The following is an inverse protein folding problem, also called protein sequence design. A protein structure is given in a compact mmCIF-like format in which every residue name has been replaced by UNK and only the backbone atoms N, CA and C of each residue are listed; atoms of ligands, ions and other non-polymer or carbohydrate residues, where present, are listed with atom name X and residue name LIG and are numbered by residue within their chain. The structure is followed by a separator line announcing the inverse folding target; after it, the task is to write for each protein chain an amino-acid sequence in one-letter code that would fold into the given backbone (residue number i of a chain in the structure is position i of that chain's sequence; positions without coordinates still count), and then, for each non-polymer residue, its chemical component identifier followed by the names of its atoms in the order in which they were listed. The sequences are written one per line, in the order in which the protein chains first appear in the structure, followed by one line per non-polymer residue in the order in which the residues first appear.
data_IF_028079672241
#
_entry.id   IF_028079672241
#
_cell.length_a   1.000
_cell.length_b   1.000
_cell.length_c   1.000
_cell.angle_alpha   90.00
_cell.angle_beta   90.00
_cell.angle_gamma   90.00
#
_symmetry.space_group_name_H-M   'P 1'
#
loop_
_entity.id
_entity.type
_entity.pdbx_description
1 polymer ?
#
# COMPACT_ATOMS: atom_id res chain seq x y z
N UNK A 1 -3.42 -35.64 -2.13
CA UNK A 1 -2.70 -34.43 -3.27
C UNK A 1 -1.33 -34.64 -3.17
N UNK A 2 -0.84 -35.33 -4.37
CA UNK A 2 0.11 -35.65 -4.90
C UNK A 2 1.44 -34.43 -4.25
N UNK A 3 2.81 -34.55 -4.43
CA UNK A 3 3.66 -33.76 -4.07
C UNK A 3 3.87 -33.02 -5.10
N UNK A 4 3.79 -33.15 -6.40
CA UNK A 4 3.50 -31.99 -7.79
C UNK A 4 2.22 -31.55 -7.87
N UNK A 5 0.95 -32.13 -7.23
CA UNK A 5 -0.10 -31.09 -7.11
C UNK A 5 0.00 -29.89 -6.33
N UNK A 6 0.72 -30.00 -4.89
CA UNK A 6 1.54 -29.32 -3.75
C UNK A 6 2.28 -28.25 -4.53
N UNK A 7 3.05 -28.34 -5.09
CA UNK A 7 4.16 -27.90 -6.13
C UNK A 7 3.24 -26.60 -7.09
N UNK A 8 2.25 -27.43 -7.34
CA UNK A 8 1.49 -26.28 -8.49
C UNK A 8 0.95 -25.03 -7.65
N UNK A 9 0.02 -25.65 -6.57
CA UNK A 9 -1.06 -24.84 -5.97
C UNK A 9 0.32 -23.84 -5.21
N UNK A 10 1.38 -23.87 -4.81
CA UNK A 10 1.94 -22.86 -4.29
C UNK A 10 2.66 -21.93 -5.21
N UNK A 11 2.89 -22.11 -6.22
CA UNK A 11 3.45 -21.74 -7.47
C UNK A 11 2.12 -20.99 -8.38
N UNK A 12 0.92 -20.87 -8.28
CA UNK A 12 -0.06 -20.41 -8.07
C UNK A 12 -0.25 -19.54 -7.73
N UNK A 13 -0.48 -19.70 -5.95
CA UNK A 13 -0.69 -18.94 -4.88
C UNK A 13 0.32 -17.58 -5.26
N UNK A 14 1.73 -18.42 -5.07
CA UNK A 14 2.76 -17.59 -5.40
C UNK A 14 2.82 -15.99 -6.57
N UNK A 15 2.11 -17.07 -7.89
CA UNK A 15 2.12 -15.48 -8.55
C UNK A 15 1.09 -14.23 -8.84
N UNK A 16 -0.07 -15.10 -8.14
CA UNK A 16 -1.40 -14.37 -7.92
C UNK A 16 -1.19 -13.40 -6.71
N UNK A 17 -0.25 -14.07 -5.25
CA UNK A 17 -0.19 -13.29 -4.62
C UNK A 17 0.31 -11.58 -5.22
N UNK A 18 1.75 -12.04 -5.91
CA UNK A 18 2.53 -11.08 -6.24
C UNK A 18 1.78 -10.34 -7.18
N UNK A 19 1.00 -10.71 -8.37
CA UNK A 19 0.28 -10.09 -9.40
C UNK A 19 -1.33 -8.94 -8.30
N UNK A 20 -1.61 -9.20 -7.07
CA UNK A 20 -2.40 -8.77 -6.34
C UNK A 20 -2.78 -7.24 -6.51
N UNK A 21 -1.25 -6.46 -6.09
CA UNK A 21 -1.39 -5.15 -5.45
C UNK A 21 -1.58 -3.91 -6.94
N UNK A 22 -0.85 -4.61 -7.91
CA UNK A 22 -0.91 -3.11 -8.79
C UNK A 22 -1.99 -3.12 -10.00
N UNK A 23 -2.65 -4.59 -9.83
CA UNK A 23 -4.20 -4.71 -10.58
C UNK A 23 -5.05 -3.99 -9.99
N UNK A 24 -4.82 -3.24 -9.06
CA UNK A 24 -6.26 -1.92 -8.23
C UNK A 24 -6.61 -1.09 -9.71
N UNK A 25 -5.30 -1.15 -10.56
CA UNK A 25 -5.78 -0.24 -11.85
C UNK A 25 -7.05 -0.86 -12.44
N UNK A 26 -7.49 -2.13 -12.39
CA UNK A 26 -8.34 -2.43 -13.10
C UNK A 26 -9.68 -2.51 -12.13
N UNK A 27 -9.80 -1.79 -11.17
CA UNK A 27 -10.65 -1.66 -10.03
C UNK A 27 -10.26 -2.58 -8.61
N UNK A 28 -10.63 -1.93 -7.78
CA UNK A 28 -10.49 -2.89 -6.01
C UNK A 28 -11.08 -4.47 -6.14
N UNK A 29 -12.18 -4.48 -6.77
CA UNK A 29 -12.71 -6.08 -6.57
C UNK A 29 -11.77 -6.62 -7.63
N UNK A 30 -10.77 -6.63 -8.59
CA UNK A 30 -9.58 -7.47 -9.15
C UNK A 30 -9.04 -7.53 -8.48
N UNK A 31 -8.40 -6.92 -7.50
CA UNK A 31 -7.22 -6.85 -6.47
C UNK A 31 -7.54 -7.70 -5.61
N UNK A 32 -9.23 -7.40 -4.97
CA UNK A 32 -9.68 -8.62 -4.16
C UNK A 32 -9.72 -10.03 -4.51
N UNK A 33 -9.93 -9.84 -5.72
CA UNK A 33 -10.15 -11.64 -6.40
C UNK A 33 -9.14 -12.21 -6.79
N UNK A 34 -8.15 -11.10 -7.17
CA UNK A 34 -6.62 -12.16 -7.21
C UNK A 34 -6.24 -12.28 -6.16
N UNK A 35 -6.11 -11.38 -4.96
CA UNK A 35 -5.29 -11.34 -3.96
C UNK A 35 -6.41 -12.76 -3.15
N UNK A 36 -7.37 -12.52 -2.75
CA UNK A 36 -8.30 -13.63 -2.29
C UNK A 36 -7.99 -15.04 -3.04
N UNK A 37 -7.83 -15.58 -4.50
CA UNK A 37 -7.58 -16.57 -5.01
C UNK A 37 -6.30 -16.65 -4.88
N UNK A 38 -5.24 -16.23 -5.08
CA UNK A 38 -3.66 -16.30 -4.43
C UNK A 38 -3.85 -17.11 -2.96
N UNK A 39 -4.77 -16.42 -1.90
CA UNK A 39 -4.65 -17.09 -0.53
C UNK A 39 -5.25 -18.40 -0.86
N UNK A 40 -6.38 -18.80 -0.64
CA UNK A 40 -7.01 -19.88 -1.14
C UNK A 40 -6.49 -20.79 -1.24
N UNK A 41 -5.74 -20.83 -2.90
CA UNK A 41 -4.40 -21.83 -3.79
C UNK A 41 -3.40 -22.44 -2.20
N UNK A 42 -3.29 -21.11 -1.73
CA UNK A 42 -1.89 -20.97 -0.84
C UNK A 42 -2.53 -22.11 0.30
N UNK A 43 -3.86 -21.74 1.25
CA UNK A 43 -4.22 -22.34 2.22
C UNK A 43 -4.56 -23.92 1.60
N UNK A 44 -4.93 -24.30 0.53
CA UNK A 44 -5.14 -25.54 -0.13
C UNK A 44 -3.70 -26.33 -0.25
N UNK A 45 -3.16 -25.61 -0.70
CA UNK A 45 -1.57 -26.18 -0.34
C UNK A 45 -0.99 -26.40 1.17
N UNK A 46 -1.48 -26.04 2.17
CA UNK A 46 -1.83 -26.33 3.74
C UNK A 46 -2.21 -27.07 3.90
N UNK A 47 -1.04 -28.04 5.26
CA UNK A 47 -1.64 -29.36 5.74
C UNK A 47 -1.63 -29.72 7.35
N UNK A 48 -2.35 -30.04 7.85
CA UNK A 48 -2.50 -30.53 8.88
C UNK A 48 -2.00 -29.79 10.31
N UNK A 49 -0.47 -30.73 10.80
CA UNK A 49 -0.39 -30.37 12.04
C UNK A 49 0.52 -28.88 11.47
N UNK A 50 0.53 -28.14 10.67
CA UNK A 50 1.27 -26.66 10.85
C UNK A 50 0.58 -25.72 10.55
N UNK A 51 -0.50 -26.37 10.13
CA UNK A 51 -1.86 -25.07 10.18
C UNK A 51 -2.21 -24.44 11.63
N UNK A 52 -2.23 -25.91 12.53
CA UNK A 52 -2.32 -26.02 14.02
C UNK A 52 -1.19 -25.10 14.48
N UNK A 53 -0.06 -25.31 14.48
CA UNK A 53 1.38 -24.99 15.44
C UNK A 53 0.87 -23.44 14.44
N UNK A 54 0.66 -23.02 13.34
CA UNK A 54 0.75 -21.90 13.00
C UNK A 54 -0.31 -20.73 13.86
N UNK A 55 -1.71 -21.23 13.74
CA UNK A 55 -2.34 -20.91 14.71
C UNK A 55 -2.96 -20.69 15.73
N UNK A 56 -1.69 -21.27 16.70
CA UNK A 56 -1.09 -21.53 17.91
C UNK A 56 -0.28 -20.32 17.98
N UNK A 57 0.68 -20.11 17.34
CA UNK A 57 1.38 -19.07 17.67
C UNK A 57 0.73 -17.40 17.54
N UNK A 58 0.15 -17.78 16.22
CA UNK A 58 -0.29 -16.39 16.82
C UNK A 58 -1.22 -15.73 17.43
N UNK A 59 -1.98 -16.91 17.86
CA UNK A 59 -3.12 -16.80 19.18
C UNK A 59 -2.36 -16.37 20.67
N UNK A 60 -0.86 -16.47 20.55
CA UNK A 60 -0.26 -16.28 21.44
C UNK A 60 0.55 -15.37 21.28
N UNK A 61 0.73 -14.41 20.13
CA UNK A 61 1.15 -13.75 19.71
C UNK A 61 0.87 -12.07 20.80
N UNK A 62 1.64 -11.33 20.73
CA UNK A 62 1.86 -9.93 21.40
C UNK A 62 0.78 -9.01 19.96
N UNK A 63 1.27 -9.07 19.54
CA UNK A 63 0.35 -8.34 18.00
C UNK A 63 -0.54 -8.87 17.96
N UNK A 64 -1.17 -10.14 18.20
CA UNK A 64 -2.95 -10.22 18.31
C UNK A 64 -3.10 -10.05 19.57
N UNK A 65 -3.13 -9.64 20.29
CA UNK A 65 -4.04 -9.11 21.67
C UNK A 65 -4.17 -7.15 21.25
N UNK A 66 -2.54 -6.26 20.49
CA UNK A 66 -3.10 -5.62 20.33
C UNK A 66 -4.01 -5.24 19.11
N UNK A 67 -4.10 -5.85 17.84
CA UNK A 67 -4.99 -6.14 17.08
C UNK A 67 -6.76 -6.18 17.88
N UNK A 68 -6.57 -7.52 18.29
CA UNK A 68 -7.78 -7.57 19.66
C UNK A 68 -8.47 -6.60 19.97
N UNK A 69 -7.23 -5.95 20.90
CA UNK A 69 -7.68 -4.81 21.33
C UNK A 69 -8.41 -3.78 20.40
N UNK A 70 -7.58 -3.68 19.37
CA UNK A 70 -8.15 -2.37 18.24
C UNK A 70 -9.41 -2.59 17.88
N UNK A 71 -9.93 -4.20 17.35
CA UNK A 71 -10.71 -4.15 17.01
C UNK A 71 -11.73 -3.88 17.98
N UNK A 72 -11.74 -4.16 19.07
CA UNK A 72 -12.45 -4.15 20.73
C UNK A 72 -13.21 -2.47 20.40
N UNK A 73 -11.65 -1.67 20.21
CA UNK A 73 -12.34 -0.25 20.37
C UNK A 73 -12.60 0.30 19.49
N UNK A 74 -12.63 -0.54 18.30
CA UNK A 74 -13.44 0.17 16.73
C UNK A 74 -14.78 -0.55 16.76
N UNK A 75 -14.92 -1.44 17.17
CA UNK A 75 -16.11 -2.14 17.80
C UNK A 75 -17.36 -0.93 18.67
N UNK A 76 -16.66 -0.87 19.28
CA UNK A 76 -16.97 -0.01 20.89
C UNK A 76 -17.51 1.82 20.00
N UNK A 77 -16.62 2.37 19.24
CA UNK A 77 -16.80 3.62 18.38
C UNK A 77 -17.85 3.26 17.78
N UNK A 78 -17.85 2.33 16.34
CA UNK A 78 -18.87 2.15 15.65
C UNK A 78 -20.20 1.75 16.30
N UNK A 79 -20.59 1.44 17.51
CA UNK A 79 -21.38 1.11 18.41
C UNK A 79 -22.11 2.14 19.12
N UNK A 80 -21.25 3.02 19.16
CA UNK A 80 -21.72 4.36 19.43
C UNK A 80 -21.90 5.99 18.89
N UNK A 81 -21.52 4.91 17.75
CA UNK A 81 -21.25 6.44 16.41
C UNK A 81 -22.41 7.10 16.50
N UNK A 82 -22.38 8.44 15.73
CA UNK A 82 -23.41 9.55 15.28
C UNK A 82 -24.46 8.88 13.98
N UNK A 83 -23.76 7.53 13.06
CA UNK A 83 -24.12 6.90 12.32
C UNK A 83 -23.92 5.69 12.43
N UNK A 84 -24.57 5.12 13.32
CA UNK A 84 -24.37 3.50 14.09
C UNK A 84 -24.58 2.34 12.38
N UNK A 85 -25.60 2.53 12.05
CA UNK A 85 -25.76 1.49 10.91
C UNK A 85 -24.76 2.18 10.01
N UNK A 86 -24.11 3.03 9.50
CA UNK A 86 -23.27 2.98 8.64
C UNK A 86 -21.71 2.88 9.18
N UNK A 87 -21.60 3.20 10.43
CA UNK A 87 -20.64 2.48 11.26
C UNK A 87 -20.04 1.27 11.57
N UNK A 88 -21.26 0.29 11.49
CA UNK A 88 -21.45 -1.17 11.68
C UNK A 88 -21.05 -1.97 10.96
N UNK A 89 -21.56 -0.99 9.59
CA UNK A 89 -21.39 -1.97 8.27
C UNK A 89 -20.29 -1.88 7.53
N UNK A 90 -18.97 -0.73 8.01
CA UNK A 90 -17.66 -0.52 8.10
C UNK A 90 -17.04 -1.46 8.84
N UNK A 91 -17.66 -1.53 10.06
CA UNK A 91 -16.89 -2.63 11.06
C UNK A 91 -16.95 -4.14 10.88
N UNK A 92 -18.15 -4.43 9.57
CA UNK A 92 -17.86 -5.61 9.14
C UNK A 92 -16.70 -5.62 8.17
N UNK A 93 -16.81 -4.58 7.48
CA UNK A 93 -15.71 -4.81 6.47
C UNK A 93 -14.39 -4.69 6.66
N UNK A 94 -13.76 -4.35 8.05
CA UNK A 94 -12.54 -4.38 8.89
C UNK A 94 -12.84 -5.56 9.41
N UNK A 95 -13.63 -6.28 10.18
CA UNK A 95 -13.74 -7.62 10.80
C UNK A 95 -13.25 -8.50 9.41
N UNK A 96 -13.83 -8.31 8.16
CA UNK A 96 -13.55 -9.13 7.34
C UNK A 96 -12.10 -9.19 6.61
N UNK A 97 -11.56 -7.64 6.84
CA UNK A 97 -10.16 -7.22 6.18
C UNK A 97 -8.99 -8.01 7.51
N UNK A 98 -9.55 -8.07 8.68
CA UNK A 98 -9.18 -8.87 9.51
C UNK A 98 -8.35 -10.48 9.44
N UNK A 99 -9.85 -11.06 8.89
CA UNK A 99 -9.44 -12.24 8.67
C UNK A 99 -8.69 -12.68 7.56
N UNK A 100 -8.69 -12.05 6.18
CA UNK A 100 -8.26 -12.21 5.11
C UNK A 100 -6.54 -11.89 5.44
N UNK A 101 -6.77 -10.83 6.44
CA UNK A 101 -5.08 -10.32 6.63
C UNK A 101 -4.47 -11.67 7.74
N UNK A 102 -5.17 -12.71 8.50
CA UNK A 102 -4.76 -13.86 9.02
C UNK A 102 -4.30 -14.92 8.10
N UNK A 103 -5.66 -14.93 6.57
CA UNK A 103 -5.45 -15.84 5.89
C UNK A 103 -4.07 -15.80 4.93
N UNK A 104 -3.72 -14.66 5.02
CA UNK A 104 -2.74 -14.08 3.63
C UNK A 104 -1.25 -14.29 4.76
N UNK A 105 -1.21 -14.03 6.03
CA UNK A 105 -0.27 -14.43 7.33
C UNK A 105 0.07 -15.60 6.89
N UNK A 106 -1.27 -16.82 7.22
CA UNK A 106 -1.34 -18.25 7.43
C UNK A 106 -0.21 -18.78 5.88
N UNK A 107 -0.93 -18.67 4.68
CA UNK A 107 -0.60 -19.05 3.34
C UNK A 107 1.01 -18.37 3.25
N UNK A 108 1.40 -17.15 3.75
CA UNK A 108 2.57 -16.60 3.24
C UNK A 108 3.89 -17.55 4.25
N UNK A 109 3.44 -17.48 5.30
CA UNK A 109 4.07 -18.43 6.08
C UNK A 109 4.66 -19.43 6.35
N UNK A 110 3.54 -20.26 5.84
CA UNK A 110 4.02 -22.05 5.36
C UNK A 110 4.42 -21.82 4.00
N UNK A 111 4.00 -21.01 3.24
CA UNK A 111 5.08 -20.96 1.53
C UNK A 111 6.55 -21.91 2.24
N UNK A 112 6.75 -22.55 0.94
CA UNK A 112 8.38 -22.73 1.19
C UNK A 112 8.94 -21.10 0.32
N UNK A 113 9.85 -20.99 1.31
CA UNK A 113 11.10 -20.06 0.72
C UNK A 113 11.41 -19.95 -0.83
N UNK A 114 11.04 -21.45 -1.72
CA UNK A 114 11.42 -21.31 -2.74
C UNK A 114 10.83 -20.51 -4.01
N UNK A 115 9.58 -20.18 -3.28
CA UNK A 115 8.38 -19.86 -4.05
C UNK A 115 8.19 -18.15 -3.66
N UNK A 116 9.30 -17.44 -2.60
CA UNK A 116 8.92 -16.11 -2.53
C UNK A 116 8.86 -15.21 -3.80
N UNK A 117 10.15 -15.94 -4.39
CA UNK A 117 11.01 -15.24 -5.52
C UNK A 117 10.01 -15.35 -6.50
N UNK A 118 8.97 -16.11 -6.87
CA UNK A 118 7.69 -16.28 -7.80
C UNK A 118 6.83 -15.34 -7.50
N UNK A 119 6.53 -14.56 -5.96
CA UNK A 119 5.69 -13.24 -5.86
C UNK A 119 6.47 -12.13 -6.36
N UNK A 120 7.88 -11.81 -6.12
CA UNK A 120 8.44 -10.75 -6.44
C UNK A 120 8.65 -10.74 -7.59
N UNK A 121 9.04 -11.40 -8.21
CA UNK A 121 8.46 -11.91 -10.14
C UNK A 121 7.55 -11.45 -10.64
N UNK A 122 6.42 -11.60 -10.22
CA UNK A 122 4.81 -11.51 -10.48
C UNK A 122 4.32 -10.46 -10.15
N UNK A 123 5.11 -9.69 -8.98
CA UNK A 123 4.67 -8.40 -8.61
C UNK A 123 5.67 -7.45 -9.54
N UNK A 124 6.80 -7.80 -10.22
CA UNK A 124 7.63 -6.72 -10.66
C UNK A 124 6.97 -6.68 -12.04
N UNK A 125 6.40 -7.90 -12.23
CA UNK A 125 5.90 -8.30 -13.36
C UNK A 125 5.12 -7.40 -13.61
N UNK A 126 3.60 -7.35 -13.08
CA UNK A 126 2.64 -7.25 -13.35
C UNK A 126 2.81 -5.53 -12.67
N UNK A 127 3.69 -5.03 -11.78
CA UNK A 127 3.71 -3.32 -11.42
C UNK A 127 4.21 -2.86 -12.70
N UNK A 128 5.44 -3.46 -13.39
CA UNK A 128 5.50 -2.82 -15.06
C UNK A 128 3.93 -3.16 -15.86
N UNK A 129 3.53 -3.80 -15.94
CA UNK A 129 2.47 -3.77 -16.94
C UNK A 129 1.82 -2.93 -16.77
N UNK A 130 1.21 -2.89 -15.56
CA UNK A 130 0.60 -1.47 -15.30
C UNK A 130 0.99 -0.26 -15.27
N UNK A 131 2.34 -0.24 -14.77
CA UNK A 131 2.79 0.95 -15.17
C UNK A 131 3.06 1.63 -16.73
N UNK A 132 2.88 0.81 -17.58
CA UNK A 132 2.96 0.90 -18.72
C UNK A 132 1.34 1.11 -19.33
N UNK A 133 0.35 0.46 -18.78
CA UNK A 133 -0.94 0.47 -19.00
C UNK A 133 -1.19 2.95 -18.42
N UNK A 134 -0.45 2.88 -17.50
CA UNK A 134 -0.63 4.02 -17.20
C UNK A 134 -0.25 4.87 -18.05
N UNK A 135 1.08 4.97 -18.43
CA UNK A 135 1.86 5.61 -19.35
C UNK A 135 0.62 5.73 -20.94
N UNK A 136 -0.20 4.39 -21.55
CA UNK A 136 -0.73 4.73 -22.20
C UNK A 136 -1.68 5.41 -22.06
N UNK A 137 -2.78 5.49 -21.08
CA UNK A 137 -3.69 6.07 -20.45
C UNK A 137 -3.89 7.27 -20.50
N UNK A 138 -2.07 7.72 -20.43
CA UNK A 138 -1.80 9.59 -19.98
C UNK A 138 -1.71 9.92 -21.59
N UNK A 139 -0.95 9.52 -22.74
CA UNK A 139 -0.50 10.14 -23.91
C UNK A 139 -1.31 9.25 -25.08
N UNK A 140 -2.10 7.85 -24.95
CA UNK A 140 -3.03 7.49 -26.05
C UNK A 140 -3.64 8.68 -26.74
N UNK A 141 -4.46 9.17 -25.78
CA UNK A 141 -5.90 10.16 -26.35
C UNK A 141 -7.07 8.48 -26.27
N UNK A 142 -7.13 7.64 -26.07
CA UNK A 142 -7.93 6.54 -26.32
C UNK A 142 -9.06 6.18 -25.19
N UNK A 143 -10.33 7.24 -25.80
CA UNK A 143 -11.31 6.73 -24.72
C UNK A 143 -11.65 5.42 -24.30
N UNK A 144 -11.66 4.34 -25.45
CA UNK A 144 -11.78 2.60 -25.35
C UNK A 144 -10.91 2.16 -24.64
N UNK A 145 -9.36 2.38 -24.19
CA UNK A 145 -8.64 2.27 -23.14
C UNK A 145 -8.72 2.77 -22.38
N UNK A 146 -9.03 3.80 -21.80
CA UNK A 146 -9.31 4.43 -20.45
C UNK A 146 -10.80 4.21 -19.98
N UNK A 147 -11.66 3.73 -21.05
CA UNK A 147 -13.29 3.25 -20.66
C UNK A 147 -12.82 1.26 -20.09
N UNK A 148 -12.18 1.00 -20.64
CA UNK A 148 -11.65 -0.61 -20.35
C UNK A 148 -10.98 -0.57 -18.86
N UNK A 149 -10.03 0.02 -18.62
CA UNK A 149 -9.43 0.50 -17.81
C UNK A 149 -9.70 0.82 -16.01
N UNK A 150 -10.54 2.15 -16.39
CA UNK A 150 -11.15 3.01 -15.17
C UNK A 150 -12.84 2.58 -15.18
N UNK A 151 -13.38 2.39 -16.11
CA UNK A 151 -15.16 2.02 -16.31
C UNK A 151 -15.45 3.43 -16.30
N UNK A 152 -16.57 3.70 -15.43
CA UNK A 152 -17.16 4.77 -15.42
C UNK A 152 -16.37 6.03 -15.30
N UNK A 153 -15.11 6.18 -14.81
CA UNK A 153 -14.03 6.74 -14.51
C UNK A 153 -13.35 7.20 -15.18
N UNK A 154 -13.43 7.27 -16.72
CA UNK A 154 -12.96 7.01 -17.51
C UNK A 154 -12.53 8.66 -17.66
N UNK A 155 -13.58 9.81 -17.73
CA UNK A 155 -13.92 11.27 -17.92
C UNK A 155 -13.07 11.52 -16.65
N UNK A 156 -12.87 11.19 -15.95
CA UNK A 156 -12.01 12.07 -14.67
C UNK A 156 -10.98 11.88 -14.82
N UNK A 157 -10.28 13.58 -15.22
CA UNK A 157 -8.63 13.75 -14.99
C UNK A 157 -8.07 13.42 -14.47
N UNK A 158 -8.57 12.67 -12.98
CA UNK A 158 -7.95 12.55 -12.23
C UNK A 158 -7.62 10.94 -11.77
N UNK A 159 -8.33 10.21 -12.94
CA UNK A 159 -8.52 8.99 -13.04
C UNK A 159 -7.20 7.91 -12.40
N UNK A 160 -6.09 8.56 -12.38
CA UNK A 160 -4.71 8.02 -12.40
C UNK A 160 -4.12 8.57 -11.31
N UNK A 161 -4.50 9.15 -10.41
CA UNK A 161 -3.83 9.88 -9.39
C UNK A 161 -3.68 9.03 -8.21
N UNK A 162 -4.73 8.06 -7.65
CA UNK A 162 -4.19 6.88 -6.91
C UNK A 162 -3.51 5.92 -7.41
N UNK A 163 -2.92 5.90 -8.68
CA UNK A 163 -1.67 4.82 -8.78
C UNK A 163 -0.10 5.56 -8.27
N UNK A 164 0.01 6.18 -8.48
CA UNK A 164 1.00 7.51 -8.16
C UNK A 164 1.43 6.90 -6.32
N UNK A 165 0.55 6.79 -5.36
CA UNK A 165 0.40 6.23 -4.49
C UNK A 165 0.75 4.57 -4.19
N UNK A 166 -0.36 4.25 -5.06
CA UNK A 166 0.15 2.60 -5.47
C UNK A 166 1.79 2.22 -5.90
N UNK A 167 2.30 2.73 -6.43
CA UNK A 167 3.45 2.85 -7.27
C UNK A 167 4.32 3.09 -5.83
N UNK A 168 4.49 4.19 -4.95
CA UNK A 168 5.39 4.46 -4.16
C UNK A 168 5.43 3.16 -2.93
N UNK A 169 4.23 2.66 -2.86
CA UNK A 169 4.17 1.14 -2.20
C UNK A 169 4.59 0.12 -2.01
N UNK A 170 4.51 0.07 -3.43
CA UNK A 170 4.87 -1.45 -4.11
C UNK A 170 6.41 -1.14 -4.59
N UNK A 171 6.85 -0.24 -5.37
CA UNK A 171 7.98 -0.45 -5.88
C UNK A 171 9.58 -0.58 -5.50
N UNK A 172 9.29 -0.41 -3.81
CA UNK A 172 10.55 -0.72 -2.97
C UNK A 172 10.42 -2.41 -3.13
N UNK A 173 10.11 -2.81 -3.18
CA UNK A 173 9.90 -4.34 -3.03
C UNK A 173 10.63 -4.98 -4.72
N UNK A 174 9.57 -4.16 -5.71
CA UNK A 174 10.92 -4.34 -7.09
C UNK A 174 12.10 -3.84 -7.01
N UNK A 175 12.73 -2.86 -6.52
CA UNK A 175 13.79 -2.68 -6.62
C UNK A 175 14.18 -4.12 -5.52
N UNK A 176 14.12 -4.26 -4.20
CA UNK A 176 14.63 -4.87 -3.87
C UNK A 176 14.93 -6.15 -4.73
N UNK A 177 14.27 -6.66 -4.96
CA UNK A 177 14.43 -8.03 -5.96
C UNK A 177 15.11 -7.96 -7.13
N UNK A 178 15.42 -6.85 -7.64
CA UNK A 178 16.04 -6.45 -9.19
C UNK A 178 17.49 -5.77 -8.28
N UNK A 179 17.50 -5.69 -7.18
CA UNK A 179 18.91 -5.40 -6.91
C UNK A 179 20.05 -6.51 -6.39
N UNK A 180 18.69 -7.66 -5.96
CA UNK A 180 19.29 -9.10 -5.26
C UNK A 180 19.66 -9.52 -6.71
N UNK A 181 18.56 -10.04 -7.10
CA UNK A 181 18.81 -11.12 -8.61
C UNK A 181 20.25 -9.96 -9.61
N UNK A 182 20.20 -8.58 -9.79
CA UNK A 182 21.16 -7.92 -10.19
C UNK A 182 22.37 -8.80 -9.54
N UNK A 183 22.81 -8.70 -8.28
CA UNK A 183 23.78 -9.47 -7.27
C UNK A 183 24.24 -10.92 -7.67
N UNK A 184 23.45 -11.39 -7.75
CA UNK A 184 23.45 -12.74 -8.00
C UNK A 184 23.64 -13.33 -9.63
N UNK A 185 23.66 -11.86 -10.29
CA UNK A 185 24.45 -12.34 -11.87
C UNK A 185 23.49 -12.66 -12.54
N UNK A 186 22.33 -12.64 -12.35
CA UNK A 186 20.76 -13.17 -12.96
C UNK A 186 21.11 -11.99 -14.66
N UNK A 187 21.23 -12.44 -16.03
CA UNK A 187 21.48 -11.95 -17.22
C UNK A 187 20.32 -10.86 -17.53
N UNK A 188 19.05 -11.43 -17.46
CA UNK A 188 17.99 -10.59 -17.83
C UNK A 188 17.60 -9.33 -16.84
N UNK A 189 18.30 -9.27 -15.77
CA UNK A 189 17.73 -8.45 -14.67
C UNK A 189 18.96 -7.39 -15.04
N UNK A 190 20.00 -7.57 -15.42
CA UNK A 190 21.18 -6.61 -15.86
C UNK A 190 20.55 -5.92 -16.96
N UNK A 191 19.80 -6.35 -17.65
CA UNK A 191 19.90 -6.22 -18.95
C UNK A 191 18.40 -4.92 -18.74
N UNK A 192 17.31 -5.74 -18.11
CA UNK A 192 16.27 -4.87 -17.79
C UNK A 192 15.57 -4.32 -16.37
N UNK A 193 16.73 -3.95 -15.65
CA UNK A 193 16.37 -3.34 -14.32
C UNK A 193 16.50 -1.84 -14.35
N UNK A 194 17.61 -1.73 -15.45
CA UNK A 194 16.97 0.13 -15.71
C UNK A 194 16.34 0.73 -16.36
N UNK A 195 16.18 0.14 -17.43
CA UNK A 195 14.16 0.03 -18.23
C UNK A 195 13.27 0.10 -17.48
N UNK A 196 13.31 -0.79 -16.37
CA UNK A 196 11.98 -1.53 -15.24
C UNK A 196 11.42 -0.30 -14.38
N UNK A 197 13.23 0.36 -13.69
CA UNK A 197 13.43 1.34 -12.82
C UNK A 197 13.11 2.91 -13.52
N UNK A 198 12.84 2.99 -14.80
CA UNK A 198 12.80 3.77 -15.76
C UNK A 198 11.35 3.56 -15.74
N UNK A 199 10.63 3.19 -16.25
CA UNK A 199 9.43 2.94 -16.92
C UNK A 199 8.80 3.40 -15.83
N UNK A 200 9.03 2.74 -14.29
CA UNK A 200 7.60 2.52 -13.20
C UNK A 200 8.15 3.91 -12.49
N UNK A 201 9.19 4.91 -12.75
CA UNK A 201 9.67 5.95 -11.81
C UNK A 201 8.89 7.15 -13.22
N UNK A 202 8.84 6.69 -14.36
CA UNK A 202 8.23 7.59 -15.28
C UNK A 202 6.66 7.59 -15.19
N UNK A 203 5.96 6.51 -14.87
CA UNK A 203 4.65 6.08 -14.67
C UNK A 203 4.23 7.02 -13.24
N UNK A 204 4.77 7.07 -12.21
CA UNK A 204 4.88 7.51 -11.25
C UNK A 204 4.47 9.10 -11.21
N UNK A 205 5.25 9.74 -11.84
CA UNK A 205 5.28 11.13 -12.21
C UNK A 205 4.13 11.49 -12.79
N UNK A 206 4.16 10.62 -13.87
CA UNK A 206 2.94 10.99 -15.07
C UNK A 206 1.35 10.62 -14.82
N UNK A 207 1.53 9.83 -13.42
CA UNK A 207 -0.16 9.67 -12.63
C UNK A 207 -0.49 10.38 -11.99
N UNK A 208 0.50 11.68 -11.65
CA UNK A 208 0.38 13.21 -10.75
C UNK A 208 -0.35 13.00 -9.81
N UNK A 209 -0.19 12.11 -8.97
CA UNK A 209 -0.48 12.01 -7.70
C UNK A 209 0.72 12.94 -6.57
N UNK A 210 0.75 14.51 -6.45
CA UNK A 210 1.82 15.36 -5.57
C UNK A 210 2.25 14.27 -4.72
N UNK A 211 1.55 13.63 -3.35
CA UNK A 211 1.35 13.01 -2.32
C UNK A 211 1.96 11.79 -2.85
N UNK A 212 1.59 10.91 -4.07
CA UNK A 212 2.72 9.94 -4.15
C UNK A 212 3.58 10.19 -5.06
N UNK A 213 4.16 11.48 -4.88
CA UNK A 213 5.24 11.90 -5.15
C UNK A 213 6.44 12.01 -3.90
N UNK A 214 5.78 12.17 -3.19
CA UNK A 214 5.87 12.94 -2.05
C UNK A 214 6.17 11.13 -0.76
N UNK A 215 5.11 10.80 -1.00
CA UNK A 215 5.50 9.29 -0.61
C UNK A 215 6.66 8.57 -1.17
N UNK A 216 7.25 8.68 -2.32
CA UNK A 216 8.06 8.08 -2.89
C UNK A 216 9.52 8.47 -2.75
N UNK A 217 9.22 10.14 -2.64
CA UNK A 217 10.44 10.74 -2.17
C UNK A 217 11.23 9.99 -0.57
N UNK A 218 10.27 9.68 0.30
CA UNK A 218 10.23 9.55 1.21
C UNK A 218 10.70 7.40 1.65
N UNK A 219 9.71 7.16 0.19
CA UNK A 219 10.14 5.66 0.12
C UNK A 219 11.63 5.10 -0.17
N UNK A 220 11.84 6.18 -1.53
CA UNK A 220 13.46 6.24 -2.26
C UNK A 220 14.54 6.64 -1.25
N UNK A 221 14.07 7.93 0.19
CA UNK A 221 15.73 8.21 0.83
C UNK A 221 15.42 6.76 1.96
N UNK A 222 14.47 6.31 2.58
CA UNK A 222 14.48 5.01 3.40
C UNK A 222 15.35 4.19 2.52
N UNK A 223 14.57 3.81 1.65
CA UNK A 223 15.52 2.59 0.85
C UNK A 223 16.95 2.61 0.51
N UNK A 224 17.02 3.60 0.09
CA UNK A 224 18.60 3.78 -0.18
C UNK A 224 19.02 4.44 0.72
N UNK A 225 18.97 4.50 1.70
CA UNK A 225 20.19 4.79 3.25
C UNK A 225 20.08 2.91 3.70
N UNK A 226 19.04 2.92 3.91
CA UNK A 226 19.01 1.59 4.37
C UNK A 226 20.11 0.47 3.85
N UNK A 227 19.83 0.15 2.13
CA UNK A 227 20.14 -0.44 1.56
C UNK A 227 22.13 0.03 1.20
N UNK A 228 22.65 1.35 1.15
CA UNK A 228 23.75 1.52 1.32
C UNK A 228 24.76 0.90 2.35
N UNK A 229 23.67 1.57 3.85
CA UNK A 229 24.27 1.43 4.88
C UNK A 229 24.47 0.29 5.46
N UNK A 230 23.86 -1.19 4.75
CA UNK A 230 23.91 -2.10 5.37
C UNK A 230 23.69 -3.04 4.32
N UNK A 231 23.43 -3.22 2.91
CA UNK A 231 23.23 -4.06 2.05
C UNK A 231 24.30 -3.56 0.31
N UNK A 232 25.69 -2.49 1.27
CA UNK A 232 26.54 -2.70 0.01
C UNK A 232 26.32 -2.23 -1.18
N UNK A 233 24.76 -1.05 -1.36
CA UNK A 233 24.53 -0.39 -2.30
C UNK A 233 25.50 0.53 -2.54
N UNK A 234 26.22 0.98 -3.71
CA UNK A 234 27.48 2.41 -4.18
C UNK A 234 26.71 3.00 -4.61
N UNK A 235 26.86 4.27 -4.38
CA UNK A 235 26.49 5.35 -5.25
C UNK A 235 27.36 5.72 -6.42
N UNK A 236 26.94 5.57 -8.02
CA UNK A 236 27.91 6.15 -8.70
C UNK A 236 27.10 7.02 -9.43
N UNK A 237 28.16 8.18 -10.01
CA UNK A 237 27.79 9.37 -10.43
C UNK A 237 26.66 9.27 -11.88
N UNK A 238 26.98 8.01 -12.43
CA UNK A 238 25.94 7.46 -13.88
C UNK A 238 24.67 7.35 -13.06
N UNK A 239 24.14 6.16 -12.74
CA UNK A 239 23.65 5.65 -12.48
C UNK A 239 22.53 7.25 -11.33
N UNK A 240 23.19 7.46 -10.41
CA UNK A 240 22.43 8.66 -9.87
C UNK A 240 21.99 10.16 -11.12
N UNK A 241 22.94 10.35 -12.14
CA UNK A 241 22.04 11.19 -13.32
C UNK A 241 20.93 10.29 -14.12
N UNK A 242 21.16 9.47 -13.98
CA UNK A 242 20.26 8.82 -15.00
C UNK A 242 18.85 8.51 -14.13
N UNK A 243 18.88 8.29 -12.79
CA UNK A 243 17.52 8.64 -11.67
C UNK A 243 16.70 10.07 -12.10
N UNK A 244 17.99 10.93 -11.79
CA UNK A 244 17.61 12.67 -11.85
C UNK A 244 16.87 12.91 -13.35
N UNK A 245 17.16 12.38 -14.08
CA UNK A 245 17.43 12.44 -15.58
C UNK A 245 15.73 12.17 -15.95
N UNK A 246 15.43 10.67 -15.33
CA UNK A 246 14.13 10.47 -15.50
C UNK A 246 13.06 11.10 -15.01
N UNK A 247 13.35 11.28 -13.53
CA UNK A 247 12.59 11.97 -12.68
C UNK A 247 11.71 13.39 -13.37
N UNK A 248 13.18 14.28 -13.84
CA UNK A 248 12.81 15.26 -14.81
C UNK A 248 11.68 15.50 -15.95
N UNK A 249 12.44 14.38 -16.98
CA UNK A 249 11.53 13.95 -17.73
C UNK A 249 10.01 13.16 -16.93
N UNK A 250 9.67 12.65 -15.98
CA UNK A 250 9.10 12.66 -15.27
C UNK A 250 7.43 13.41 -15.21
N UNK A 251 8.17 14.65 -14.47
CA UNK A 251 7.30 15.95 -14.50
C UNK A 251 7.25 16.72 -15.63
N UNK A 252 7.98 16.70 -16.74
CA UNK A 252 7.53 17.13 -17.94
C UNK A 252 6.35 16.41 -18.48
N UNK A 253 6.96 15.48 -18.40
CA UNK A 253 5.76 14.25 -19.16
C UNK A 253 4.42 14.52 -18.63
N UNK A 254 4.22 14.37 -16.84
CA UNK A 254 3.31 14.93 -16.25
C UNK A 254 2.44 16.24 -17.09
N UNK A 255 3.60 17.19 -16.86
CA UNK A 255 2.86 18.48 -17.53
C UNK A 255 1.79 19.01 -18.51
N UNK A 256 2.78 17.88 -19.53
CA UNK A 256 2.35 17.47 -20.96
C UNK A 256 0.87 16.74 -21.10
N UNK A 257 0.63 15.61 -20.03
CA UNK A 257 -0.18 15.05 -20.19
C UNK A 257 -1.50 15.88 -19.26
N UNK A 258 -1.21 16.58 -18.61
CA UNK A 258 -2.34 17.94 -17.59
C UNK A 258 -2.38 18.93 -18.45
N UNK A 259 -1.81 19.42 -20.14
CA UNK A 259 -1.92 20.27 -20.93
C UNK A 259 -1.66 21.64 -20.24
N UNK A 260 -0.49 21.75 -19.53
CA UNK A 260 0.19 23.08 -19.13
C UNK A 260 1.33 23.71 -20.09
N UNK A 261 0.44 24.65 -19.81
CA UNK A 261 0.74 26.22 -21.41
C UNK A 261 2.12 26.77 -20.27
N UNK A 262 1.92 27.09 -19.30
CA UNK A 262 2.87 27.93 -18.50
C UNK A 262 3.42 27.24 -17.26
N UNK A 263 4.59 27.29 -16.44
CA UNK A 263 5.00 26.63 -15.35
C UNK A 263 4.21 27.35 -13.82
N UNK A 264 3.68 28.61 -14.29
CA UNK A 264 2.53 28.90 -13.02
C UNK A 264 1.17 27.85 -12.75
N UNK A 265 0.96 27.22 -14.04
CA UNK A 265 0.16 26.16 -14.19
C UNK A 265 0.22 24.80 -13.07
N UNK A 266 1.42 25.00 -12.66
CA UNK A 266 1.84 23.65 -11.76
C UNK A 266 1.43 24.34 -10.46
N UNK A 267 1.89 25.02 -10.31
CA UNK A 267 1.31 25.87 -8.75
C UNK A 267 0.50 26.20 -8.38
N UNK A 268 -0.65 26.23 -9.14
CA UNK A 268 -1.83 26.93 -9.22
C UNK A 268 -2.97 25.56 -8.56
N UNK A 269 -2.55 24.68 -9.57
CA UNK A 269 -2.88 23.31 -9.92
C UNK A 269 -2.61 22.85 -7.96
N UNK A 270 -1.39 22.92 -7.65
CA UNK A 270 -0.77 22.61 -6.62
C UNK A 270 -1.61 22.92 -5.13
N UNK A 271 -1.66 24.35 -5.17
CA UNK A 271 -2.57 25.19 -4.60
C UNK A 271 -4.26 24.73 -4.22
N UNK A 272 -4.64 24.25 -5.21
CA UNK A 272 -6.15 24.35 -5.66
C UNK A 272 -6.68 23.03 -5.60
N UNK A 273 -6.25 21.82 -6.07
CA UNK A 273 -6.39 20.87 -5.68
C UNK A 273 -5.73 20.18 -4.58
N UNK A 274 -4.82 20.20 -3.42
CA UNK A 274 -4.03 19.23 -2.90
C UNK A 274 -4.19 20.20 -1.27
N UNK A 275 -4.33 21.77 -1.77
CA UNK A 275 -3.88 21.93 0.14
C UNK A 275 -5.30 22.89 0.61
N UNK A 276 -6.14 23.82 -0.20
CA UNK A 276 -7.02 24.17 0.68
C UNK A 276 -8.16 23.68 0.83
N UNK A 277 -8.92 23.08 0.10
CA UNK A 277 -10.10 22.16 0.43
C UNK A 277 -9.56 21.03 1.55
N UNK A 278 -8.35 20.99 1.79
CA UNK A 278 -8.33 19.56 3.09
C UNK A 278 -7.74 20.45 4.46
N UNK A 279 -7.03 21.75 4.14
CA UNK A 279 -6.84 22.40 5.37
C UNK A 279 -8.30 22.30 6.09
N UNK A 280 -9.54 23.05 5.27
CA UNK A 280 -10.82 22.81 6.24
C UNK A 280 -11.31 21.80 6.73
N UNK A 281 -11.26 20.27 6.03
CA UNK A 281 -11.65 19.14 6.25
C UNK A 281 -10.64 19.00 7.57
N UNK A 282 -9.54 18.94 7.43
CA UNK A 282 -8.77 18.98 8.77
C UNK A 282 -9.21 19.93 10.18
N UNK A 283 -9.57 21.37 9.77
CA UNK A 283 -10.27 22.27 10.34
C UNK A 283 -11.78 21.73 11.49
N UNK A 284 -12.64 21.29 10.68
CA UNK A 284 -13.86 20.55 10.94
C UNK A 284 -13.41 19.05 11.56
N UNK A 285 -12.49 18.30 11.47
CA UNK A 285 -12.23 16.88 12.27
C UNK A 285 -11.48 17.53 13.26
N UNK A 286 -10.62 18.85 13.90
CA UNK A 286 -10.30 19.09 15.02
C UNK A 286 -11.04 19.79 15.78
N UNK A 287 -11.86 20.25 15.44
CA UNK A 287 -12.72 21.20 16.12
C UNK A 287 -14.00 19.83 16.83
N UNK A 288 -14.59 18.85 16.18
CA UNK A 288 -15.14 17.59 16.53
C UNK A 288 -14.30 16.71 17.32
N UNK A 289 -12.89 16.67 17.32
CA UNK A 289 -11.82 15.53 17.93
C UNK A 289 -12.33 15.58 19.90
N UNK A 290 -13.35 16.63 20.59
CA UNK A 290 -13.23 16.21 21.82
C UNK A 290 -14.92 16.04 22.46
N UNK A 291 -15.63 16.13 21.08
CA UNK A 291 -17.05 15.88 21.50
C UNK A 291 -17.09 14.27 21.76
N UNK A 292 -16.53 13.14 21.71
CA UNK A 292 -16.47 12.04 21.91
C UNK A 292 -15.33 11.35 22.45
N UNK A 293 -14.36 12.09 23.33
CA UNK A 293 -12.78 11.83 23.34
C UNK A 293 -12.81 10.83 23.65
N UNK A 294 -13.46 9.57 24.11
CA UNK A 294 -13.01 8.25 24.80
C UNK A 294 -13.26 7.12 23.62
N UNK A 295 -14.62 7.01 22.81
CA UNK A 295 -14.89 5.77 21.94
C UNK A 295 -15.04 6.68 20.06
N UNK A 296 -14.82 8.03 20.74
CA UNK A 296 -14.71 8.73 19.19
C UNK A 296 -16.44 8.64 17.89
N UNK A 297 -16.51 9.69 17.43
CA UNK A 297 -17.56 9.49 16.92
C UNK A 297 -18.03 8.54 16.21
N UNK A 298 -17.21 7.36 15.65
CA UNK A 298 -17.62 6.21 14.81
C UNK A 298 -16.64 6.08 13.94
N UNK A 299 -16.15 4.67 13.21
CA UNK A 299 -15.47 4.43 12.13
C UNK A 299 -16.43 4.74 11.18
N UNK A 300 -16.06 5.67 10.26
CA UNK A 300 -15.59 5.99 8.53
C UNK A 300 -17.17 7.01 9.03
N UNK A 301 -17.35 7.79 10.32
CA UNK A 301 -18.55 8.72 9.99
C UNK A 301 -18.07 10.05 10.00
N UNK A 302 -17.10 10.49 9.95
CA UNK A 302 -16.71 11.92 9.55
C UNK A 302 -17.16 12.79 8.43
N UNK A 303 -17.69 12.01 7.55
CA UNK A 303 -18.79 12.09 6.31
C UNK A 303 -20.02 12.68 6.94
N UNK A 304 -20.47 12.33 7.73
CA UNK A 304 -21.97 12.88 8.60
C UNK A 304 -21.72 14.62 9.67
N UNK A 305 -20.51 14.69 9.73
CA UNK A 305 -20.04 16.03 10.56
C UNK A 305 -20.75 17.08 9.62
N UNK A 306 -21.67 18.02 9.70
CA UNK A 306 -21.65 19.13 9.25
C UNK A 306 -20.27 20.41 9.16
N UNK A 307 -20.05 20.62 7.72
CA UNK A 307 -19.11 21.25 7.60
C UNK A 307 -19.34 22.98 7.90
N UNK A 308 -19.88 23.16 8.27
CA UNK A 308 -20.33 24.75 9.56
C UNK A 308 -21.40 25.49 8.48
N UNK A 309 -22.27 25.01 7.64
CA UNK A 309 -22.95 25.29 6.22
C UNK A 309 -23.90 24.93 6.66
N UNK A 310 -24.33 23.71 7.15
CA UNK A 310 -25.68 23.44 7.66
C UNK A 310 -25.54 21.96 6.41
N UNK A 311 -24.20 21.88 6.27
CA UNK A 311 -24.97 20.86 4.63
C UNK A 311 -23.27 19.69 5.71
N UNK A 312 -23.43 18.44 5.43
CA UNK A 312 -23.09 17.33 5.23
C UNK A 312 -21.64 17.09 4.56
N UNK A 313 -20.85 17.00 5.45
CA UNK A 313 -18.90 17.18 4.73
C UNK A 313 -19.07 16.18 3.52
N UNK A 314 -19.58 14.98 3.73
CA UNK A 314 -19.79 14.04 2.27
C UNK A 314 -18.37 13.70 2.22
N UNK A 315 -17.46 13.48 2.66
CA UNK A 315 -16.01 12.80 2.15
C UNK A 315 -15.39 12.59 3.85
N UNK A 316 -13.98 11.71 3.67
CA UNK A 316 -13.29 11.78 4.61
C UNK A 316 -11.99 13.08 4.91
N UNK A 317 -11.31 13.04 6.14
CA UNK A 317 -10.55 14.42 6.43
C UNK A 317 -8.88 14.29 5.40
N UNK A 318 -9.16 13.40 4.79
CA UNK A 318 -7.62 13.34 4.04
C UNK A 318 -6.66 13.34 4.79
N UNK A 319 -6.34 12.87 6.05
CA UNK A 319 -5.69 12.88 6.57
C UNK A 319 -5.73 11.82 7.84
N UNK A 320 -5.09 10.13 7.41
CA UNK A 320 -5.43 9.23 8.76
C UNK A 320 -5.45 9.48 10.18
N UNK A 321 -4.87 10.52 10.65
CA UNK A 321 -4.24 10.91 11.76
C UNK A 321 -5.48 11.32 12.48
N UNK A 322 -6.03 12.21 12.30
CA UNK A 322 -6.84 12.96 12.60
C UNK A 322 -8.71 12.20 12.35
N UNK A 323 -8.72 11.48 11.04
CA UNK A 323 -9.45 10.71 11.61
C UNK A 323 -9.41 9.45 12.62
N UNK A 324 -8.11 8.81 12.69
CA UNK A 324 -7.89 7.54 13.04
C UNK A 324 -8.16 8.24 14.96
N UNK A 325 -7.79 9.18 15.65
CA UNK A 325 -8.06 9.98 16.86
C UNK A 325 -9.93 10.12 16.74
N UNK A 326 -10.32 10.93 15.64
CA UNK A 326 -11.49 11.67 15.53
C UNK A 326 -12.44 10.28 15.53
N UNK A 327 -12.38 8.77 14.96
CA UNK A 327 -13.41 7.95 14.29
C UNK A 327 -13.05 7.02 15.60
N UNK A 328 -12.18 6.77 16.50
CA UNK A 328 -12.24 5.62 17.07
C UNK A 328 -11.84 6.44 18.80
N UNK A 329 -11.88 7.54 19.02
CA UNK A 329 -11.18 8.33 20.14
C UNK A 329 -10.06 8.08 20.53
N UNK A 330 -9.60 8.72 21.80
CA UNK A 330 -8.20 8.56 22.03
C UNK A 330 -7.60 7.38 22.93
N UNK A 331 -8.75 6.37 23.07
CA UNK A 331 -8.32 4.67 23.11
C UNK A 331 -8.32 3.77 22.22
N UNK A 332 -9.29 4.10 21.05
CA UNK A 332 -8.90 3.73 19.83
C UNK A 332 -7.47 3.92 18.92
N UNK A 333 -7.20 5.52 18.88
CA UNK A 333 -6.71 5.98 18.52
C UNK A 333 -5.09 6.06 18.94
N UNK A 334 -4.80 5.47 20.16
CA UNK A 334 -3.54 6.10 21.07
C UNK A 334 -3.20 4.19 20.44
N UNK A 335 -4.26 3.06 20.50
CA UNK A 335 -3.88 2.15 20.29
C UNK A 335 -3.29 1.43 19.21
N UNK A 336 -4.24 1.99 17.80
CA UNK A 336 -3.59 1.96 16.62
C UNK A 336 -2.23 2.69 16.01
N UNK A 337 -1.94 3.82 16.78
CA UNK A 337 -0.75 4.35 17.09
C UNK A 337 0.40 3.52 17.01
N UNK A 338 0.02 3.27 18.70
CA UNK A 338 1.17 2.14 19.25
C UNK A 338 1.35 1.22 18.33
N UNK A 339 0.58 0.22 17.62
CA UNK A 339 0.88 -0.56 16.80
C UNK A 339 1.46 -0.12 15.40
N UNK A 340 1.12 0.73 15.07
CA UNK A 340 1.86 1.76 13.97
C UNK A 340 4.02 1.67 14.26
N UNK A 341 3.43 1.82 15.14
CA UNK A 341 4.95 2.57 16.15
C UNK A 341 5.78 1.00 16.37
N UNK A 342 4.89 -0.02 16.74
CA UNK A 342 4.91 -1.08 17.02
C UNK A 342 5.88 -1.93 15.82
N UNK A 343 5.28 -1.59 14.63
CA UNK A 343 5.40 -2.10 13.13
C UNK A 343 6.35 -1.52 12.71
N UNK A 344 6.48 0.09 12.74
CA UNK A 344 7.95 0.94 12.39
C UNK A 344 8.87 0.24 12.82
N UNK A 345 8.98 -0.10 13.94
CA UNK A 345 10.35 -0.45 14.66
C UNK A 345 10.61 -2.15 14.60
N UNK A 346 9.35 -2.62 14.03
CA UNK A 346 10.18 -3.92 13.70
C UNK A 346 10.70 -4.21 12.45
N UNK A 347 10.36 -2.77 11.03
CA UNK A 347 10.90 -2.98 10.08
C UNK A 347 12.28 -2.22 9.99
N UNK A 348 12.27 -1.51 10.81
CA UNK A 348 13.46 -0.65 11.18
C UNK A 348 15.12 -1.38 11.17
N UNK A 349 14.26 -2.78 12.66
CA UNK A 349 15.21 -3.65 12.74
C UNK A 349 15.47 -4.34 11.93
N UNK A 350 14.45 -4.99 11.20
CA UNK A 350 14.28 -6.01 10.32
C UNK A 350 15.25 -5.58 8.72
N UNK A 351 15.36 -4.10 8.44
CA UNK A 351 16.05 -3.50 7.42
C UNK A 351 17.83 -3.38 7.69
N UNK A 352 18.32 -3.57 8.81
CA UNK A 352 19.55 -4.07 8.59
C UNK A 352 20.05 -5.26 8.62
N UNK A 353 19.20 -6.02 8.62
CA UNK A 353 19.83 -7.76 8.41
C UNK A 353 19.24 -8.35 7.41
N UNK A 354 18.00 -7.59 6.75
CA UNK A 354 17.55 -8.05 5.25
C UNK A 354 16.90 -6.97 4.64
N UNK A 355 17.86 -6.98 3.41
CA UNK A 355 16.70 -6.38 2.12
C UNK A 355 15.78 -6.25 1.76
N UNK A 356 15.00 -6.98 2.61
CA UNK A 356 13.43 -6.83 2.14
C UNK A 356 12.83 -6.28 3.56
N UNK A 357 13.54 -6.69 4.25
CA UNK A 357 13.25 -5.70 5.23
C UNK A 357 13.39 -4.05 5.09
N UNK A 358 14.34 -3.40 4.62
CA UNK A 358 14.07 -2.21 4.03
C UNK A 358 13.56 -1.68 3.17
N UNK A 359 13.04 -2.54 1.92
CA UNK A 359 11.54 -2.90 1.35
C UNK A 359 10.44 -2.51 1.76
N UNK A 360 10.33 -3.13 2.90
CA UNK A 360 8.99 -3.36 3.99
C UNK A 360 8.91 -1.67 4.49
N UNK A 361 9.99 -1.11 5.21
CA UNK A 361 9.92 -0.19 5.73
C UNK A 361 9.96 1.14 4.64
N UNK A 362 10.32 1.43 3.62
CA UNK A 362 10.60 2.38 2.62
C UNK A 362 8.95 1.98 2.30
N UNK A 363 8.18 0.84 1.90
CA UNK A 363 6.86 0.48 1.51
C UNK A 363 5.88 0.90 2.66
N UNK A 364 5.96 0.96 3.91
CA UNK A 364 5.27 0.99 4.92
C UNK A 364 5.17 2.84 5.23
N UNK A 365 6.46 3.27 4.85
CA UNK A 365 6.65 4.23 5.18
C UNK A 365 5.95 5.33 4.32
N UNK A 366 6.07 4.92 2.62
CA UNK A 366 5.33 5.37 1.47
C UNK A 366 3.62 5.67 1.57
N UNK A 367 2.83 4.39 2.29
CA UNK A 367 1.70 4.17 2.54
C UNK A 367 1.73 5.08 3.87
N UNK A 368 2.08 5.40 4.43
CA UNK A 368 1.69 6.31 6.07
C UNK A 368 1.77 7.92 5.11
N UNK A 369 2.53 8.30 4.54
CA UNK A 369 2.69 9.13 3.77
C UNK A 369 1.53 9.53 2.64
N UNK A 370 0.93 8.78 1.71
CA UNK A 370 -0.19 8.41 1.14
C UNK A 370 -1.37 8.77 1.65
N UNK A 371 -1.06 7.95 2.97
CA UNK A 371 -2.49 8.00 4.08
C UNK A 371 -2.56 9.93 4.51
N UNK A 372 -1.44 10.38 4.67
CA UNK A 372 -1.76 11.42 5.26
C UNK A 372 -2.99 12.84 4.24
N UNK A 373 -3.25 11.98 3.11
CA UNK A 373 -3.87 13.02 2.17
C UNK A 373 -4.82 12.37 0.98
N UNK A 374 -4.53 10.97 0.90
CA UNK A 374 -5.11 10.45 0.00
C UNK A 374 -6.03 9.76 -0.45
N UNK A 375 -6.29 8.59 0.88
CA UNK A 375 -7.64 7.94 0.55
C UNK A 375 -7.59 7.18 2.31
N UNK A 376 -9.00 7.75 2.67
CA UNK A 376 -9.52 6.77 4.25
C UNK A 376 -8.41 5.68 4.57
N UNK A 377 -8.25 6.13 5.92
CA UNK A 377 -7.16 4.57 6.35
C UNK A 377 -8.40 3.39 6.59
N UNK A 378 -9.63 3.44 6.76
CA UNK A 378 -10.47 2.83 6.60
C UNK A 378 -11.39 2.17 5.25
N UNK A 379 -10.64 2.82 3.98
CA UNK A 379 -10.94 2.27 2.94
C UNK A 379 -10.31 0.71 2.46
N UNK A 380 -11.17 -0.21 1.81
CA UNK A 380 -10.42 -1.60 2.34
C UNK A 380 -9.32 -1.91 1.34
N UNK A 381 -9.64 -1.89 0.04
CA UNK A 381 -8.20 -1.46 -0.45
C UNK A 381 -6.95 -1.15 -0.32
N UNK A 382 -7.02 0.21 0.33
CA UNK A 382 -5.73 0.63 0.25
C UNK A 382 -5.61 0.05 1.93
N UNK A 383 -6.40 -0.39 2.76
CA UNK A 383 -5.60 -1.21 4.28
C UNK A 383 -5.22 -2.38 3.43
N UNK A 384 -5.52 -3.22 2.41
CA UNK A 384 -4.91 -4.30 1.75
C UNK A 384 -3.54 -4.01 1.36
N UNK A 385 -3.40 -2.93 1.18
CA UNK A 385 -1.30 -2.80 0.39
C UNK A 385 -0.80 -2.79 1.36
N UNK A 386 -1.39 -2.10 2.74
CA UNK A 386 -0.40 -1.76 3.96
C UNK A 386 -0.42 -3.25 5.01
N UNK A 387 -1.58 -4.25 5.12
CA UNK A 387 -1.66 -5.48 5.35
C UNK A 387 -0.72 -6.31 4.64
N UNK A 388 -0.76 -6.29 2.98
CA UNK A 388 0.14 -7.05 2.30
C UNK A 388 1.40 -7.40 2.21
N UNK A 389 2.21 -5.35 2.03
CA UNK A 389 2.93 -4.91 2.34
C UNK A 389 3.82 -5.70 3.43
N UNK A 390 2.91 -5.36 4.77
CA UNK A 390 3.64 -5.35 5.96
C UNK A 390 3.66 -7.52 6.09
N UNK A 391 3.33 -7.63 5.66
CA UNK A 391 3.09 -9.47 5.73
C UNK A 391 4.20 -9.84 4.74
N UNK A 392 4.31 -9.62 3.85
CA UNK A 392 5.00 -9.80 2.77
C UNK A 392 6.76 -9.49 3.33
N UNK A 393 6.78 -8.24 4.15
CA UNK A 393 8.03 -8.17 4.38
C UNK A 393 8.78 -8.60 5.45
N UNK A 394 7.42 -9.25 6.15
CA UNK A 394 7.84 -9.93 7.41
C UNK A 394 7.81 -11.11 7.18
N UNK A 395 7.43 -11.81 6.27
CA UNK A 395 7.96 -13.19 5.75
C UNK A 395 8.98 -13.73 5.77
N UNK A 396 9.76 -12.80 5.14
CA UNK A 396 11.53 -13.28 4.95
C UNK A 396 12.56 -12.81 6.26
N UNK A 397 11.90 -12.01 7.31
CA UNK A 397 12.36 -12.47 8.69
C UNK A 397 11.98 -13.94 9.20
N UNK A 398 10.68 -14.50 8.49
CA UNK A 398 10.65 -15.93 9.40
C UNK A 398 11.54 -17.12 8.64
N UNK A 399 12.17 -16.85 7.39
CA UNK A 399 13.15 -17.96 7.04
C UNK A 399 14.44 -17.57 7.93
N UNK A 400 14.57 -16.77 8.23
CA UNK A 400 16.15 -16.73 9.12
C UNK A 400 16.06 -17.33 10.34
N UNK A 401 14.62 -17.51 11.03
CA UNK A 401 14.52 -17.90 12.32
C UNK A 401 14.82 -19.10 11.91
N UNK A 402 13.99 -19.93 11.26
CA UNK A 402 13.92 -21.41 10.72
C UNK A 402 15.00 -21.47 10.01
N UNK A 403 16.44 -22.14 10.93
CA UNK A 403 17.42 -22.55 10.81
C UNK A 403 16.63 -24.43 11.28
N UNK A 404 17.04 -24.92 9.92
CA UNK A 404 16.35 -26.35 9.87
C UNK A 404 18.00 -27.22 10.39
#
# INVERSE_FOLDING_TARGET
MLKDEKQMLWKLSAALLGASLPLVILGPGVLAAVLVLGILTGLLATKGNSLRSTLKFVATSKVVYVVGALFAALFVSSYFSIDQVHSMNKMGDLVGMGALALLLYVALREMPTRHTDIIYRSLTISTVTVAIFCLIDAFAGSDRFSQALHGAKYDDPNRLKEMSGVFAVVLPFVWAWLFRRYREGEVMVKWFSVPITAVTLLAIFVSGGFIGWAALLVAVILFLYYVHKYHGLNFRLKPVLGSIFVIILGVLCFGWAKGFNQPEDFATILKAEEFTPRLDLWAVGWNHMFDQPLTGIGVNAFRFLDDGTGSMVGSHPHNFLIQLFLETGFVGGLIAFGLLVMMLRYFVKASRTNLYGAAGLASISAFLVAAITNTSIFHPWWLTMLIFSSVLAARVGWAIERKD
#
